data_IF_170185823932
#
_entry.id   IF_170185823932
#
_cell.length_a   1.000
_cell.length_b   1.000
_cell.length_c   1.000
_cell.angle_alpha   90.00
_cell.angle_beta   90.00
_cell.angle_gamma   90.00
#
_symmetry.space_group_name_H-M   'P 1'
#
loop_
_entity.id
_entity.type
_entity.pdbx_description
1 polymer ?
#
# COMPACT_ATOMS: atom_id res chain seq x y z
N UNK A 1 7.54 -28.30 -19.70
CA UNK A 1 6.77 -28.29 -18.63
C UNK A 1 6.24 -26.75 -18.52
N UNK A 2 4.80 -26.34 -18.80
CA UNK A 2 3.91 -25.08 -18.94
C UNK A 2 4.17 -24.48 -17.72
N UNK A 3 4.95 -22.97 -18.34
CA UNK A 3 4.88 -22.12 -17.10
C UNK A 3 3.49 -21.37 -17.00
N UNK A 4 2.84 -21.98 -16.33
CA UNK A 4 1.34 -21.17 -16.05
C UNK A 4 1.71 -19.71 -15.38
N UNK A 5 2.01 -18.99 -16.77
CA UNK A 5 2.38 -17.01 -16.75
C UNK A 5 0.73 -16.77 -15.66
N UNK A 6 1.31 -15.84 -14.73
CA UNK A 6 0.04 -15.46 -13.95
C UNK A 6 -0.60 -14.02 -14.26
N UNK A 7 -0.39 -14.11 -15.44
CA UNK A 7 -0.09 -12.64 -16.60
C UNK A 7 -1.66 -12.24 -16.48
N UNK A 8 -2.45 -12.90 -16.90
CA UNK A 8 -3.76 -12.94 -16.63
C UNK A 8 -4.43 -12.52 -15.21
N UNK A 9 -3.97 -13.61 -14.78
CA UNK A 9 -4.48 -12.74 -12.97
C UNK A 9 -3.80 -11.03 -12.54
N UNK A 10 -2.80 -11.10 -12.70
CA UNK A 10 -2.63 -9.30 -13.27
C UNK A 10 -3.35 -8.88 -13.52
N UNK A 11 -3.62 -8.55 -15.00
CA UNK A 11 -4.86 -8.32 -15.60
C UNK A 11 -5.95 -8.13 -15.06
N UNK A 12 -6.78 -9.12 -14.52
CA UNK A 12 -7.98 -9.59 -14.01
C UNK A 12 -8.02 -8.46 -12.92
N UNK A 13 -6.77 -8.69 -11.64
CA UNK A 13 -6.58 -8.03 -10.64
C UNK A 13 -6.52 -6.55 -11.15
N UNK A 14 -5.74 -5.99 -11.97
CA UNK A 14 -6.48 -4.06 -12.23
C UNK A 14 -7.44 -4.07 -12.96
N UNK A 15 -8.59 -4.64 -14.01
CA UNK A 15 -9.35 -4.39 -14.20
C UNK A 15 -10.30 -4.64 -12.95
N UNK A 16 -10.18 -5.38 -11.90
CA UNK A 16 -11.72 -5.39 -10.67
C UNK A 16 -11.14 -4.17 -9.83
N UNK A 17 -10.08 -3.91 -9.13
CA UNK A 17 -9.54 -2.80 -8.71
C UNK A 17 -9.76 -1.61 -9.36
N UNK A 18 -9.69 -1.35 -10.21
CA UNK A 18 -10.06 -0.35 -11.13
C UNK A 18 -11.51 0.17 -11.28
N UNK A 19 -12.47 -0.81 -11.78
CA UNK A 19 -13.62 -0.63 -11.57
C UNK A 19 -14.62 -0.63 -10.12
N UNK A 20 -14.05 -1.09 -8.96
CA UNK A 20 -14.68 -1.25 -7.84
C UNK A 20 -13.91 -0.46 -6.57
N UNK A 21 -12.82 0.30 -7.06
CA UNK A 21 -11.59 0.51 -5.90
C UNK A 21 -11.78 2.38 -6.22
N UNK A 22 -11.67 2.91 -5.47
CA UNK A 22 -11.33 4.06 -5.17
C UNK A 22 -10.18 4.59 -5.52
N UNK A 23 -9.68 5.83 -5.89
CA UNK A 23 -8.37 6.97 -6.46
C UNK A 23 -8.10 7.35 -5.16
N UNK A 24 -6.87 6.51 -4.73
CA UNK A 24 -6.10 7.32 -3.35
C UNK A 24 -4.82 7.71 -4.13
N UNK A 25 -3.52 8.56 -3.19
CA UNK A 25 -2.29 8.95 -3.14
C UNK A 25 -1.92 7.95 -2.61
N UNK A 26 -0.75 7.12 -3.08
CA UNK A 26 0.46 6.63 -2.30
C UNK A 26 1.46 7.79 -2.29
N UNK A 27 1.38 8.16 -1.03
CA UNK A 27 3.10 9.02 -0.62
C UNK A 27 3.76 8.35 -0.18
N UNK A 28 5.17 8.58 -0.61
CA UNK A 28 6.72 8.47 -0.12
C UNK A 28 6.73 9.93 0.63
N UNK A 29 7.57 9.44 1.54
CA UNK A 29 7.95 10.69 2.32
C UNK A 29 9.98 10.71 2.33
N UNK A 30 10.43 11.32 2.16
CA UNK A 30 11.93 11.91 2.34
C UNK A 30 11.76 12.58 3.72
N UNK A 31 13.30 11.95 4.14
CA UNK A 31 13.93 12.65 5.56
C UNK A 31 13.96 14.18 5.25
N UNK A 32 13.73 15.46 5.91
CA UNK A 32 13.87 16.77 5.80
C UNK A 32 15.55 16.69 5.78
N UNK A 33 15.78 17.48 5.06
CA UNK A 33 17.07 17.79 5.20
C UNK A 33 17.29 18.76 6.73
N UNK A 34 18.68 18.21 7.33
CA UNK A 34 19.12 18.85 8.40
C UNK A 34 19.76 20.10 8.47
N UNK A 35 19.75 20.92 9.56
CA UNK A 35 19.76 22.60 9.57
C UNK A 35 21.57 22.58 10.01
N UNK A 36 22.10 22.86 8.63
CA UNK A 36 23.94 23.23 8.94
C UNK A 36 23.97 23.83 9.75
N UNK A 37 23.22 24.76 10.48
CA UNK A 37 23.62 25.40 11.84
C UNK A 37 23.17 25.06 13.03
N UNK A 38 22.76 23.59 13.07
CA UNK A 38 22.01 23.03 14.13
C UNK A 38 21.76 21.45 13.89
N UNK A 39 22.89 20.98 13.23
CA UNK A 39 22.52 19.47 12.96
C UNK A 39 22.25 18.23 14.44
N UNK A 40 22.89 18.91 15.30
CA UNK A 40 22.39 17.92 16.55
C UNK A 40 20.18 17.97 16.59
N UNK A 41 19.76 19.02 16.32
CA UNK A 41 18.20 18.89 16.04
C UNK A 41 17.80 17.82 14.97
N UNK A 42 18.67 16.87 14.33
CA UNK A 42 18.51 15.50 13.29
C UNK A 42 17.85 16.25 12.11
N UNK A 43 17.26 15.60 10.88
CA UNK A 43 16.75 15.88 10.04
C UNK A 43 15.35 16.54 10.08
N UNK A 44 15.30 17.52 9.31
CA UNK A 44 14.28 17.96 9.11
C UNK A 44 12.58 17.67 8.91
N UNK A 45 11.82 18.42 9.14
CA UNK A 45 9.94 17.94 8.66
C UNK A 45 10.19 17.09 7.62
N UNK A 46 9.52 15.97 7.64
CA UNK A 46 9.71 15.29 6.45
C UNK A 46 9.08 15.52 5.34
N UNK A 47 9.62 15.47 3.96
CA UNK A 47 8.48 16.36 2.55
C UNK A 47 8.26 15.20 2.09
N UNK A 48 7.23 15.42 0.52
CA UNK A 48 6.90 14.44 0.05
C UNK A 48 7.84 14.20 -0.70
N UNK A 49 8.34 13.31 -1.20
CA UNK A 49 9.22 12.68 -2.29
C UNK A 49 8.77 11.97 -3.63
N UNK A 50 7.47 11.56 -3.52
CA UNK A 50 6.84 10.98 -4.52
C UNK A 50 5.00 10.69 -3.86
N UNK A 51 4.49 11.18 -4.87
CA UNK A 51 2.74 10.37 -5.13
C UNK A 51 2.61 9.46 -6.08
N UNK A 52 2.27 8.89 -5.68
CA UNK A 52 1.57 7.75 -7.08
C UNK A 52 0.10 7.61 -7.19
N UNK A 53 -0.40 7.76 -7.58
CA UNK A 53 -2.30 8.06 -7.82
C UNK A 53 -2.95 6.95 -8.36
N UNK A 54 -3.59 6.11 -7.58
CA UNK A 54 -4.05 4.93 -8.37
C UNK A 54 -5.25 4.41 -7.40
N UNK A 55 -6.28 3.40 -8.09
CA UNK A 55 -7.31 2.69 -7.49
C UNK A 55 -7.04 1.78 -6.49
N UNK A 56 -7.95 1.89 -5.30
CA UNK A 56 -7.34 1.39 -4.20
C UNK A 56 -8.86 0.60 -3.41
N UNK A 57 -9.09 -0.74 -2.86
CA UNK A 57 -10.11 -1.46 -2.52
C UNK A 57 -9.65 -1.34 -0.70
N UNK A 58 -10.95 -0.62 0.17
CA UNK A 58 -10.60 -0.72 1.56
C UNK A 58 -11.47 -2.01 2.20
N UNK A 59 -11.06 -2.83 3.23
CA UNK A 59 -11.02 -3.77 3.52
C UNK A 59 -11.25 -3.53 5.30
N UNK A 60 -12.21 -3.52 6.13
CA UNK A 60 -12.63 -3.90 7.46
C UNK A 60 -11.75 -4.49 7.92
N UNK A 61 -10.77 -4.32 9.19
CA UNK A 61 -9.82 -5.50 9.62
C UNK A 61 -10.96 -6.36 10.70
N UNK A 62 -11.45 -7.12 10.07
CA UNK A 62 -12.28 -7.82 11.24
C UNK A 62 -13.62 -8.48 10.49
N UNK A 63 -13.84 -8.23 9.70
CA UNK A 63 -15.12 -8.63 8.80
C UNK A 63 -15.18 -10.33 8.17
N UNK A 64 -14.00 -11.00 8.11
CA UNK A 64 -14.09 -11.89 7.69
C UNK A 64 -13.76 -12.18 6.46
N UNK A 65 -12.83 -12.28 5.46
CA UNK A 65 -12.38 -12.55 4.24
C UNK A 65 -10.75 -12.88 3.64
N UNK A 66 -10.81 -12.71 2.23
CA UNK A 66 -9.26 -13.12 1.57
C UNK A 66 -8.52 -11.62 2.31
N UNK A 67 -8.95 -10.59 2.30
CA UNK A 67 -7.82 -9.65 2.78
C UNK A 67 -6.85 -10.05 4.51
N UNK A 68 -7.90 -10.72 4.78
CA UNK A 68 -7.72 -11.16 6.81
C UNK A 68 -6.96 -12.32 6.84
N UNK A 69 -7.21 -13.29 5.66
CA UNK A 69 -6.79 -14.45 5.78
C UNK A 69 -5.47 -14.61 5.58
N UNK A 70 -5.03 -14.09 4.78
CA UNK A 70 -3.32 -13.96 4.27
C UNK A 70 -2.68 -13.09 5.32
N UNK A 71 -2.87 -12.90 5.78
CA UNK A 71 -2.05 -12.05 7.39
C UNK A 71 -2.36 -12.37 8.73
N UNK A 72 -1.44 -12.33 9.28
CA UNK A 72 -1.52 -12.59 11.13
C UNK A 72 -2.59 -11.55 11.86
N UNK A 73 -3.71 -12.58 12.83
CA UNK A 73 -3.74 -12.30 13.67
C UNK A 73 -3.20 -10.80 14.06
N UNK A 74 -2.10 -10.90 14.85
CA UNK A 74 -1.50 -9.73 15.51
C UNK A 74 -1.16 -8.66 14.62
N UNK A 75 -1.05 -8.54 13.13
CA UNK A 75 -0.98 -7.63 11.70
C UNK A 75 -2.54 -7.01 12.06
N UNK A 76 -3.24 -7.98 12.06
CA UNK A 76 -4.76 -7.73 11.65
C UNK A 76 -5.02 -6.55 12.93
N UNK A 77 -4.74 -6.70 14.94
CA UNK A 77 -4.67 -5.71 15.67
C UNK A 77 -4.38 -4.32 15.48
N UNK A 78 -3.48 -4.31 14.76
CA UNK A 78 -2.59 -3.18 14.60
C UNK A 78 -3.57 -1.83 13.81
N UNK A 79 -4.39 -2.83 12.98
CA UNK A 79 -5.03 -1.78 11.48
C UNK A 79 -6.28 -1.92 12.03
N UNK A 80 -6.82 -0.60 11.22
CA UNK A 80 -8.45 -0.77 11.45
C UNK A 80 -9.00 -0.70 9.99
N UNK A 81 -8.21 -0.97 9.16
CA UNK A 81 -8.42 -1.58 7.37
C UNK A 81 -7.51 -1.89 6.69
N UNK A 82 -7.70 -2.81 5.58
CA UNK A 82 -6.40 -3.39 4.48
C UNK A 82 -7.04 -3.00 3.48
N UNK A 83 -5.85 -1.98 2.90
CA UNK A 83 -5.97 -1.21 1.56
C UNK A 83 -5.38 -2.31 0.45
N UNK A 84 -6.13 -2.82 -0.68
CA UNK A 84 -5.50 -3.50 -1.52
C UNK A 84 -5.71 -2.81 -2.90
N UNK A 85 -4.46 -2.89 -3.71
CA UNK A 85 -4.05 -2.42 -4.66
C UNK A 85 -3.07 -3.49 -5.72
N UNK A 86 -3.86 -3.03 -7.41
CA UNK A 86 -3.04 -4.42 -7.93
C UNK A 86 -1.56 -3.45 -7.95
N UNK A 87 -0.83 -4.73 -8.25
CA UNK A 87 0.71 -4.71 -8.42
C UNK A 87 1.26 -3.90 -9.47
N UNK A 88 0.50 -3.99 -10.81
CA UNK A 88 0.91 -3.28 -11.71
C UNK A 88 0.81 -1.63 -12.42
N UNK A 89 -0.03 -1.53 -10.90
CA UNK A 89 0.43 0.17 -10.76
C UNK A 89 1.49 0.67 -10.18
N UNK A 90 2.75 0.17 -10.09
CA UNK A 90 4.12 0.37 -9.74
C UNK A 90 3.95 1.37 -8.77
N UNK A 91 3.95 1.31 -7.44
CA UNK A 91 3.85 1.52 -6.28
C UNK A 91 5.32 2.03 -5.78
N UNK A 92 5.59 2.51 -5.22
CA UNK A 92 7.33 3.41 -4.49
C UNK A 92 7.20 2.05 -3.52
N UNK A 93 8.82 2.06 -3.58
CA UNK A 93 9.20 0.83 -2.92
C UNK A 93 9.00 0.80 -1.43
N UNK A 94 8.58 2.24 -1.13
CA UNK A 94 8.15 2.48 0.43
C UNK A 94 7.15 3.37 0.40
N UNK A 95 6.14 3.37 0.94
CA UNK A 95 4.51 3.99 1.21
C UNK A 95 4.64 4.40 2.35
N UNK A 96 4.74 5.45 2.97
CA UNK A 96 4.52 5.97 4.07
C UNK A 96 3.09 6.24 4.83
N UNK A 97 2.52 6.62 3.76
CA UNK A 97 0.96 6.60 4.18
C UNK A 97 -0.06 6.85 2.50
N UNK A 98 -1.32 6.59 2.60
CA UNK A 98 -1.89 6.82 1.86
C UNK A 98 -3.10 7.88 2.20
N UNK A 99 -3.53 8.41 0.88
CA UNK A 99 -3.96 9.89 1.48
C UNK A 99 -5.10 9.30 0.71
N UNK A 100 -6.98 9.58 0.62
CA UNK A 100 -8.13 9.55 0.26
C UNK A 100 -8.93 11.11 0.79
N UNK A 101 -9.15 11.67 -0.44
CA UNK A 101 -9.59 12.42 -0.60
C UNK A 101 -10.00 13.85 0.39
N UNK A 102 -8.75 13.31 1.45
CA UNK A 102 -9.33 14.26 3.04
C UNK A 102 -8.89 13.52 3.99
N UNK A 103 -8.82 12.42 3.80
CA UNK A 103 -8.52 11.07 5.31
C UNK A 103 -7.16 10.54 4.69
N UNK A 104 -6.54 10.88 6.28
CA UNK A 104 -5.10 10.10 5.77
C UNK A 104 -4.86 9.26 6.35
N UNK A 105 -3.93 8.08 5.99
CA UNK A 105 -3.99 6.48 6.82
C UNK A 105 -2.48 6.29 6.73
N UNK A 106 -1.80 6.03 7.96
CA UNK A 106 -0.49 5.76 8.20
C UNK A 106 -0.33 4.26 8.01
N UNK A 107 0.35 3.54 7.60
CA UNK A 107 1.21 2.06 7.16
C UNK A 107 1.56 1.38 8.25
N UNK A 108 0.80 0.18 8.42
CA UNK A 108 1.14 -0.31 9.61
C UNK A 108 2.18 -1.91 8.94
N UNK A 109 1.60 -2.06 7.94
CA UNK A 109 2.39 -3.53 6.93
C UNK A 109 2.23 -3.42 5.63
N UNK A 110 2.89 -3.79 5.07
CA UNK A 110 2.48 -4.08 3.29
C UNK A 110 3.27 -5.33 3.37
N UNK A 111 2.43 -6.63 2.42
CA UNK A 111 2.18 -7.50 1.79
C UNK A 111 1.89 -7.45 0.31
N UNK A 112 2.78 -8.08 -0.25
CA UNK A 112 2.50 -8.05 -1.77
C UNK A 112 2.30 -9.69 -1.91
N UNK A 113 0.99 -10.38 -2.89
CA UNK A 113 0.91 -11.35 -2.99
C UNK A 113 1.36 -11.83 -4.35
N UNK A 114 2.51 -12.83 -4.27
CA UNK A 114 3.21 -13.35 -5.56
C UNK A 114 3.21 -14.41 -5.10
N UNK A 115 2.70 -15.35 -6.25
CA UNK A 115 2.55 -17.05 -6.15
C UNK A 115 3.70 -17.40 -6.84
N UNK A 116 4.12 -16.86 -7.93
CA UNK A 116 5.43 -17.15 -8.81
C UNK A 116 6.71 -15.70 -8.62
N UNK A 117 6.57 -15.57 -10.29
CA UNK A 117 7.44 -14.43 -10.40
C UNK A 117 6.95 -13.08 -10.25
N UNK A 118 5.37 -13.21 -10.96
CA UNK A 118 4.56 -11.73 -11.09
C UNK A 118 3.88 -11.57 -9.53
N UNK A 119 4.03 -9.83 -9.35
CA UNK A 119 3.44 -9.41 -8.28
C UNK A 119 1.77 -9.46 -8.66
N UNK A 120 0.78 -10.02 -8.01
CA UNK A 120 -0.48 -9.46 -8.22
C UNK A 120 -1.36 -8.64 -7.63
N UNK A 121 -1.02 -8.41 -6.64
CA UNK A 121 -1.58 -7.41 -5.55
C UNK A 121 -1.24 -7.14 -4.57
N UNK A 122 -1.42 -6.03 -4.34
CA UNK A 122 -0.48 -5.32 -3.07
C UNK A 122 -1.61 -5.21 -1.67
N UNK A 123 -1.55 -5.63 -0.57
CA UNK A 123 -1.90 -5.21 0.53
C UNK A 123 -0.94 -4.68 1.21
N UNK A 124 -2.30 -3.32 2.03
CA UNK A 124 -1.50 -2.60 3.11
C UNK A 124 -2.29 -2.52 4.28
N UNK A 125 -1.39 -2.94 5.45
CA UNK A 125 -2.00 -2.99 6.66
C UNK A 125 -2.73 -0.86 7.25
N UNK A 126 -3.40 -0.47 7.16
CA UNK A 126 -4.01 1.05 7.32
C UNK A 126 -4.51 1.08 8.87
N UNK A 127 -4.17 2.64 8.94
CA UNK A 127 -4.86 3.27 10.40
C UNK A 127 -4.86 4.73 10.13
N UNK A 128 -5.99 5.05 10.79
CA UNK A 128 -6.20 6.47 11.05
C UNK A 128 -5.04 6.94 11.76
#
# INVERSE_FOLDING_TARGET
MSSFGYDEFEALAKEMIAETGRMVDFVKLESGAADPEKPWLGPGQPTIAQITRCPATFVPAGSGGWGTSVVTEEMLKRTNMICITASAFALPSRVDRIDDGGTSYGIEWRQTLRPAENAIVELFGVKR
#
